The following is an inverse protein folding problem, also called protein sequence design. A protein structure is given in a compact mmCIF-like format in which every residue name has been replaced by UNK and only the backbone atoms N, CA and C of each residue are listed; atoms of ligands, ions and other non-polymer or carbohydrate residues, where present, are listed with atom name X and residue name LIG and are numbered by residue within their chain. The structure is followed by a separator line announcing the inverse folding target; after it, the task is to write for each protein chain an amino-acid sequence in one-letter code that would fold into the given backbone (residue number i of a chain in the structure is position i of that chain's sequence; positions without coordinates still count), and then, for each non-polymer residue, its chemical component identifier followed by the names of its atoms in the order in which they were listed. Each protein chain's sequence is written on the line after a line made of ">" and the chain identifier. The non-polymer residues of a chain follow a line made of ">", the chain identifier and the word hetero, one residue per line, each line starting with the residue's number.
data_IF_991009218969
#
_entry.id   IF_991009218969
#
_cell.length_a   1.000
_cell.length_b   1.000
_cell.length_c   1.000
_cell.angle_alpha   90.00
_cell.angle_beta   90.00
_cell.angle_gamma   90.00
#
_symmetry.space_group_name_H-M   'P 1'
#
loop_
_entity.id
_entity.type
_entity.pdbx_description
1 polymer ?
#
# COMPACT_ATOMS: atom_id res chain seq x y z
N UNK A 1 -1.76 -5.10 28.33
CA UNK A 1 -0.71 -5.77 29.29
C UNK A 1 0.20 -7.02 27.96
N UNK A 2 0.64 -7.33 26.90
CA UNK A 2 1.10 -7.54 25.73
C UNK A 2 2.29 -8.35 26.70
N UNK A 3 2.00 -10.13 26.56
CA UNK A 3 3.39 -11.18 26.50
C UNK A 3 4.53 -10.69 25.71
N UNK A 4 5.21 -10.04 26.97
CA UNK A 4 6.79 -10.21 26.09
C UNK A 4 6.79 -12.07 25.88
N UNK A 5 6.77 -12.01 24.31
CA UNK A 5 7.03 -13.53 24.20
C UNK A 5 8.46 -13.62 24.18
N UNK A 6 8.35 -14.61 25.20
CA UNK A 6 10.06 -15.01 25.13
C UNK A 6 10.26 -15.86 24.09
N UNK A 7 11.84 -15.77 24.24
CA UNK A 7 13.08 -15.77 22.78
C UNK A 7 12.32 -17.44 22.21
N UNK A 8 11.63 -17.60 21.74
CA UNK A 8 10.97 -18.31 20.78
C UNK A 8 11.40 -18.37 19.87
N UNK A 9 11.92 -19.43 19.02
CA UNK A 9 12.69 -19.61 17.74
C UNK A 9 11.76 -19.02 16.37
N UNK A 10 11.70 -17.59 16.24
CA UNK A 10 11.10 -16.68 15.07
C UNK A 10 11.51 -17.88 13.87
N UNK A 11 10.50 -18.64 13.69
CA UNK A 11 10.57 -19.66 12.48
C UNK A 11 10.30 -18.69 11.38
N UNK A 12 9.72 -17.73 10.94
CA UNK A 12 8.98 -17.22 9.80
C UNK A 12 9.63 -15.78 9.66
N UNK A 13 9.87 -15.14 8.59
CA UNK A 13 10.01 -13.28 8.87
C UNK A 13 8.93 -12.80 8.96
N UNK A 14 7.63 -13.22 8.59
CA UNK A 14 6.36 -12.21 9.12
C UNK A 14 6.47 -12.18 10.46
N UNK A 15 6.44 -13.19 11.45
CA UNK A 15 6.79 -12.97 12.93
C UNK A 15 7.83 -12.13 13.20
N UNK A 16 9.09 -12.00 12.97
CA UNK A 16 10.30 -11.15 12.96
C UNK A 16 9.73 -9.91 12.74
N UNK A 17 9.05 -9.68 11.86
CA UNK A 17 8.41 -7.91 11.27
C UNK A 17 8.06 -7.71 12.62
N UNK A 18 6.77 -8.63 12.85
CA UNK A 18 5.54 -8.12 13.84
C UNK A 18 6.29 -7.97 14.97
N UNK A 19 7.18 -9.02 15.39
CA UNK A 19 8.24 -8.22 16.88
C UNK A 19 8.99 -6.98 16.59
N UNK A 20 9.71 -6.72 15.48
CA UNK A 20 10.13 -6.07 15.27
C UNK A 20 9.48 -4.59 15.82
N UNK A 21 8.43 -4.43 15.10
CA UNK A 21 7.58 -2.87 14.99
C UNK A 21 7.35 -2.68 16.17
N UNK A 22 7.02 -4.22 17.15
CA UNK A 22 7.20 -3.57 18.85
C UNK A 22 8.11 -3.15 19.16
N UNK A 23 9.45 -3.78 19.03
CA UNK A 23 10.75 -2.97 19.39
C UNK A 23 11.27 -1.98 18.93
N UNK A 24 10.48 -1.20 17.32
CA UNK A 24 11.01 -0.36 16.95
C UNK A 24 10.32 0.86 17.38
N UNK A 25 9.19 0.49 18.09
CA UNK A 25 7.78 1.87 18.19
C UNK A 25 8.26 2.88 19.79
N UNK A 26 9.26 2.05 20.42
CA UNK A 26 10.12 3.16 21.52
C UNK A 26 10.79 3.70 21.13
N UNK A 27 10.92 3.80 20.13
CA UNK A 27 11.79 4.97 19.54
C UNK A 27 11.01 6.42 18.51
N UNK A 28 9.83 6.16 18.72
CA UNK A 28 8.95 6.50 17.59
C UNK A 28 8.66 6.66 16.44
N UNK A 29 8.48 7.83 15.78
CA UNK A 29 8.54 8.00 14.11
C UNK A 29 9.64 7.51 13.91
N UNK A 30 10.05 6.53 13.19
CA UNK A 30 11.44 6.25 12.55
C UNK A 30 11.41 5.60 11.51
N UNK A 31 11.91 6.10 10.05
CA UNK A 31 12.49 4.82 9.24
C UNK A 31 13.15 3.56 9.78
N UNK A 32 12.76 2.70 9.57
CA UNK A 32 13.46 1.03 9.51
C UNK A 32 13.19 0.02 8.68
N UNK A 33 14.50 -0.80 8.42
CA UNK A 33 14.36 -2.03 7.52
C UNK A 33 14.92 -3.38 8.52
N UNK A 34 14.74 -4.19 8.21
CA UNK A 34 15.84 -5.30 8.84
C UNK A 34 15.98 -6.68 7.84
N UNK A 35 17.44 -7.40 7.95
CA UNK A 35 17.55 -8.78 6.90
C UNK A 35 18.09 -10.08 7.71
N UNK A 36 17.56 -10.72 7.35
CA UNK A 36 17.95 -12.58 8.11
C UNK A 36 20.02 -12.55 7.22
N UNK A 37 20.60 -12.99 7.43
CA UNK A 37 21.39 -13.39 7.68
C UNK A 37 22.39 -14.05 8.19
N UNK A 38 23.00 -15.68 8.02
CA UNK A 38 23.64 -16.53 8.27
C UNK A 38 23.10 -16.51 10.06
N UNK A 39 21.73 -16.53 10.10
CA UNK A 39 21.02 -17.47 11.48
C UNK A 39 20.56 -16.05 12.56
N UNK A 40 21.35 -14.48 12.32
CA UNK A 40 20.90 -13.48 12.50
C UNK A 40 19.93 -12.21 12.12
N UNK A 41 19.41 -11.19 12.67
CA UNK A 41 18.79 -10.57 12.16
C UNK A 41 19.47 -9.07 12.59
N UNK A 42 19.80 -8.47 11.58
CA UNK A 42 20.14 -6.98 11.63
C UNK A 42 18.89 -5.70 11.30
N UNK A 43 18.62 -5.44 12.18
CA UNK A 43 17.96 -3.87 12.25
C UNK A 43 18.89 -2.75 12.11
N UNK A 44 17.91 -1.59 10.95
CA UNK A 44 18.93 -0.39 11.01
C UNK A 44 17.23 0.10 10.93
N UNK A 45 17.93 1.51 11.49
CA UNK A 45 16.98 2.67 12.42
C UNK A 45 17.05 3.82 11.35
N UNK A 46 16.87 4.55 11.17
CA UNK A 46 17.24 6.24 10.84
C UNK A 46 16.11 6.68 11.29
N UNK A 47 16.36 8.25 12.44
CA UNK A 47 15.95 8.43 13.28
C UNK A 47 15.77 10.46 12.75
N UNK A 48 15.37 11.12 12.67
CA UNK A 48 15.62 12.64 12.31
C UNK A 48 16.33 12.79 10.98
N UNK A 49 15.81 12.51 10.20
CA UNK A 49 16.24 12.14 8.84
C UNK A 49 15.19 12.35 8.20
N UNK A 50 15.31 13.23 6.86
CA UNK A 50 14.63 13.57 6.06
C UNK A 50 14.50 12.52 4.72
N UNK A 51 13.98 11.47 4.68
CA UNK A 51 13.90 10.51 3.79
C UNK A 51 13.83 11.22 2.27
N UNK A 52 14.87 10.78 1.46
CA UNK A 52 14.53 11.72 -0.10
C UNK A 52 13.40 10.70 -0.70
N UNK A 53 12.65 11.27 -2.02
CA UNK A 53 11.84 10.14 -2.35
C UNK A 53 12.29 9.55 -3.41
N UNK A 54 13.36 9.58 -3.84
CA UNK A 54 13.86 8.59 -4.27
C UNK A 54 15.06 7.47 -3.64
N UNK A 55 14.94 7.52 -2.52
CA UNK A 55 15.10 6.50 -1.28
C UNK A 55 15.52 4.85 -2.19
N UNK A 56 16.58 4.42 -2.20
CA UNK A 56 16.12 2.91 -2.66
C UNK A 56 16.40 2.01 -1.64
N UNK A 57 17.29 2.31 -0.96
CA UNK A 57 17.84 1.08 0.67
C UNK A 57 18.44 1.65 1.43
N UNK A 58 18.42 1.28 2.73
CA UNK A 58 18.76 1.22 3.73
C UNK A 58 20.26 1.02 3.90
N UNK A 59 21.24 1.24 4.48
CA UNK A 59 22.82 1.11 4.37
C UNK A 59 22.97 1.32 5.97
N UNK A 60 24.04 0.42 6.39
CA UNK A 60 24.53 0.47 7.55
C UNK A 60 26.46 1.16 7.44
N UNK A 61 26.51 2.64 7.79
CA UNK A 61 28.23 3.09 7.85
C UNK A 61 28.61 1.65 7.64
N UNK A 62 29.01 1.10 8.55
CA UNK A 62 30.04 -0.29 9.22
C UNK A 62 30.08 -1.16 8.08
N UNK A 63 28.84 -1.30 7.50
CA UNK A 63 28.98 -2.26 5.82
C UNK A 63 29.16 -1.18 5.08
N UNK A 64 28.97 -0.34 4.57
CA UNK A 64 29.96 0.73 3.55
C UNK A 64 31.08 1.39 3.76
N UNK A 65 31.52 1.42 4.83
CA UNK A 65 32.80 1.22 5.16
C UNK A 65 33.48 0.07 4.92
N UNK A 66 32.89 -1.03 5.52
CA UNK A 66 34.00 -2.19 4.94
C UNK A 66 33.88 -2.38 3.43
N UNK A 67 33.29 -1.96 2.47
CA UNK A 67 32.98 -2.01 0.85
C UNK A 67 33.86 -1.44 0.46
N UNK A 68 34.60 -0.29 0.90
CA UNK A 68 35.76 0.33 0.69
C UNK A 68 36.86 -0.55 0.35
N UNK A 69 36.88 -1.32 1.25
CA UNK A 69 38.22 -2.64 1.33
C UNK A 69 38.73 -3.67 -0.04
N UNK A 70 36.93 -3.81 -0.64
CA UNK A 70 37.54 -4.21 -2.13
C UNK A 70 37.75 -3.19 -3.42
N UNK A 71 37.03 -2.30 -3.11
CA UNK A 71 37.45 -0.83 -4.15
C UNK A 71 39.11 -1.05 -4.29
N UNK A 72 39.32 -0.99 -3.13
CA UNK A 72 41.23 -0.83 -3.05
C UNK A 72 41.80 -2.00 -2.97
N UNK A 73 41.65 -3.24 -3.19
CA UNK A 73 42.15 -4.30 -3.77
C UNK A 73 42.04 -4.79 -2.53
N UNK A 74 41.75 -4.36 -1.33
CA UNK A 74 42.53 -5.26 -0.10
C UNK A 74 41.53 -5.97 1.06
N UNK A 75 41.86 -7.22 1.04
CA UNK A 75 41.09 -8.07 2.25
C UNK A 75 41.32 -8.03 3.34
N UNK A 76 42.43 -7.73 3.59
CA UNK A 76 42.31 -6.95 5.41
C UNK A 76 42.88 -5.29 5.20
N UNK A 77 41.68 -4.60 6.19
CA UNK A 77 42.29 -3.35 6.07
C UNK A 77 41.43 -2.81 7.51
N UNK A 78 41.91 -2.43 8.44
CA UNK A 78 41.42 -1.10 9.10
C UNK A 78 40.91 -0.08 8.57
N UNK A 79 39.75 0.49 9.25
CA UNK A 79 39.20 1.69 8.91
C UNK A 79 38.63 2.57 9.99
N UNK A 80 39.32 3.48 10.26
CA UNK A 80 39.09 4.58 11.40
C UNK A 80 38.77 5.86 10.68
N UNK A 81 37.22 5.80 10.80
CA UNK A 81 36.45 6.65 10.60
C UNK A 81 36.00 7.99 11.72
N UNK A 82 36.43 9.19 11.76
CA UNK A 82 36.35 10.11 12.32
C UNK A 82 35.20 10.86 12.13
N UNK A 83 34.21 10.55 12.52
CA UNK A 83 32.97 11.88 12.41
C UNK A 83 32.87 12.66 13.24
N UNK A 84 31.75 13.76 13.15
CA UNK A 84 31.42 15.12 13.46
C UNK A 84 31.17 14.68 15.27
N UNK A 85 30.14 13.67 15.25
CA UNK A 85 29.83 13.34 16.42
C UNK A 85 30.08 11.54 17.29
N UNK A 86 30.81 10.53 16.26
CA UNK A 86 31.25 9.14 16.87
C UNK A 86 32.52 9.37 16.04
N UNK A 87 33.30 8.35 16.29
CA UNK A 87 34.24 7.61 15.43
C UNK A 87 34.17 6.04 15.72
N UNK A 88 34.40 5.41 14.46
CA UNK A 88 33.72 4.16 14.43
C UNK A 88 34.99 3.57 13.83
N UNK A 89 35.36 2.65 14.04
CA UNK A 89 36.43 1.50 13.98
C UNK A 89 35.85 0.66 13.15
N UNK A 90 36.28 0.24 11.67
CA UNK A 90 35.74 -1.02 10.96
C UNK A 90 37.34 -2.00 10.73
N UNK A 91 37.22 -3.23 11.32
CA UNK A 91 38.34 -3.96 10.43
C UNK A 91 37.50 -4.96 9.71
N UNK A 92 38.54 -4.94 8.69
CA UNK A 92 37.75 -5.74 7.42
C UNK A 92 39.50 -7.18 7.44
N UNK A 93 38.06 -8.62 7.89
CA UNK A 93 38.99 -9.67 6.93
C UNK A 93 38.76 -10.62 6.15
N UNK A 94 39.17 -10.87 4.73
CA UNK A 94 38.65 -11.50 3.57
C UNK A 94 38.20 -10.68 2.79
N UNK A 95 38.27 -9.77 2.75
CA UNK A 95 37.26 -8.52 2.50
C UNK A 95 35.80 -8.74 3.04
N UNK A 96 35.50 -8.84 4.46
CA UNK A 96 34.46 -9.20 4.50
C UNK A 96 34.49 -8.63 5.92
N UNK A 97 33.14 -7.65 6.03
CA UNK A 97 33.15 -7.06 7.96
C UNK A 97 33.32 -7.85 8.91
N UNK A 98 34.35 -7.63 9.61
CA UNK A 98 35.20 -9.00 11.06
C UNK A 98 35.03 -8.14 12.24
N UNK A 99 35.16 -7.24 12.43
CA UNK A 99 34.74 -6.32 13.82
C UNK A 99 34.34 -5.17 13.24
N UNK A 100 33.85 -4.53 14.49
CA UNK A 100 33.56 -3.11 14.28
C UNK A 100 33.37 -2.64 15.81
N UNK A 101 33.41 -1.36 16.36
CA UNK A 101 33.50 -0.73 17.38
C UNK A 101 33.29 1.43 17.45
N UNK A 102 32.04 1.24 17.79
CA UNK A 102 31.69 3.00 17.46
C UNK A 102 31.80 3.46 18.74
N UNK A 103 32.69 4.62 18.73
CA UNK A 103 32.55 5.29 20.28
C UNK A 103 31.64 6.96 19.99
N UNK A 104 30.85 7.19 20.71
CA UNK A 104 30.16 8.43 20.90
C UNK A 104 30.83 9.82 21.40
N UNK A 105 32.30 9.81 20.68
CA UNK A 105 32.97 10.87 20.88
C UNK A 105 33.84 11.41 18.90
N UNK A 106 33.84 12.42 18.69
CA UNK A 106 34.21 13.01 17.32
C UNK A 106 34.52 14.30 17.50
N UNK A 107 34.75 15.00 16.18
CA UNK A 107 34.55 16.61 16.14
C UNK A 107 34.52 17.08 16.89
N UNK A 108 32.62 17.01 17.41
CA UNK A 108 32.37 17.75 18.57
C UNK A 108 33.39 17.60 19.95
N UNK A 109 33.63 16.33 20.70
CA UNK A 109 33.47 16.17 21.45
C UNK A 109 35.35 16.79 21.43
N UNK A 110 36.32 16.46 20.60
CA UNK A 110 37.54 17.19 20.58
C UNK A 110 37.22 19.07 21.40
N UNK A 111 36.31 19.43 20.75
CA UNK A 111 35.78 21.07 20.61
C UNK A 111 35.67 21.21 21.71
N UNK A 112 34.67 20.87 22.98
CA UNK A 112 34.03 20.63 23.84
C UNK A 112 35.22 20.66 25.08
N UNK A 113 36.38 19.94 24.59
CA UNK A 113 37.10 19.30 25.74
C UNK A 113 38.33 20.68 25.68
N UNK A 114 38.49 21.42 24.71
CA UNK A 114 38.86 22.71 24.47
C UNK A 114 38.59 23.75 24.80
N UNK A 115 37.04 24.24 24.53
CA UNK A 115 36.20 24.74 25.64
C UNK A 115 36.26 24.91 26.63
N UNK A 116 36.53 23.38 27.30
CA UNK A 116 36.41 23.53 28.98
C UNK A 116 37.65 23.63 29.63
N UNK A 117 38.95 23.29 28.26
CA UNK A 117 40.37 23.17 28.95
C UNK A 117 40.93 24.85 28.96
N UNK A 118 40.67 25.33 27.79
CA UNK A 118 40.99 26.81 27.83
C UNK A 118 40.49 27.87 27.89
N UNK A 119 38.96 27.58 28.38
CA UNK A 119 37.84 28.87 28.87
C UNK A 119 38.12 30.06 27.04
N UNK A 120 38.22 29.17 25.90
CA UNK A 120 37.60 29.97 24.97
C UNK A 120 35.69 29.40 24.28
N UNK A 121 35.66 30.17 23.12
CA UNK A 121 34.10 29.67 22.74
C UNK A 121 34.39 28.38 21.41
N UNK A 122 33.31 28.11 21.38
CA UNK A 122 33.05 26.83 20.15
C UNK A 122 34.15 27.22 18.96
N UNK A 123 33.72 28.31 18.24
CA UNK A 123 34.37 29.40 16.97
C UNK A 123 36.14 28.70 17.17
N UNK A 124 36.34 29.55 18.71
CA UNK A 124 38.21 29.41 18.75
C UNK A 124 38.51 27.93 18.83
N UNK A 125 37.59 27.49 19.62
CA UNK A 125 38.13 25.79 19.57
C UNK A 125 37.93 25.06 18.51
N UNK A 126 37.32 25.58 17.73
CA UNK A 126 37.06 24.63 16.13
C UNK A 126 38.58 25.09 15.17
N UNK A 127 38.38 26.34 15.35
CA UNK A 127 40.04 26.76 14.95
C UNK A 127 41.34 26.56 14.92
N UNK A 128 41.19 26.27 16.74
CA UNK A 128 42.30 25.68 17.29
C UNK A 128 43.15 24.36 16.72
N UNK A 129 41.88 23.76 16.85
CA UNK A 129 41.67 22.06 16.41
C UNK A 129 42.35 22.28 14.85
N UNK A 130 42.08 22.55 14.21
CA UNK A 130 41.68 22.87 12.96
C UNK A 130 43.76 23.38 12.13
N UNK A 131 44.09 24.46 12.80
CA UNK A 131 45.41 25.09 12.94
C UNK A 131 45.92 24.18 13.69
N UNK A 132 45.72 23.50 14.58
CA UNK A 132 47.02 23.08 15.51
C UNK A 132 47.33 21.80 15.51
N UNK A 133 45.64 21.05 15.30
CA UNK A 133 45.40 19.68 15.12
C UNK A 133 46.18 18.90 16.60
N UNK A 134 46.42 17.74 16.49
CA UNK A 134 47.22 17.19 17.39
C UNK A 134 48.36 17.34 17.64
N UNK A 135 49.21 18.40 17.41
CA UNK A 135 50.03 19.46 17.97
C UNK A 135 49.95 20.39 18.93
N UNK A 136 48.72 20.10 19.13
CA UNK A 136 48.04 21.03 20.91
C UNK A 136 47.80 19.80 21.25
N UNK A 137 48.33 19.73 22.43
CA UNK A 137 48.28 19.13 24.14
C UNK A 137 47.48 18.65 24.44
N UNK A 138 46.51 19.55 24.39
CA UNK A 138 44.85 19.36 25.18
C UNK A 138 44.12 18.48 23.91
N UNK A 139 44.15 18.88 22.61
CA UNK A 139 43.56 18.13 21.60
C UNK A 139 44.25 16.92 21.24
N UNK A 140 45.34 16.58 21.43
CA UNK A 140 46.04 15.13 21.48
C UNK A 140 45.94 14.15 22.60
N UNK A 141 45.56 14.85 23.92
CA UNK A 141 44.99 14.15 25.52
C UNK A 141 43.50 14.33 24.85
N UNK A 142 43.02 14.64 24.04
CA UNK A 142 41.25 14.25 23.89
C UNK A 142 41.09 12.96 22.88
N UNK A 143 41.98 13.34 21.85
CA UNK A 143 42.27 12.49 21.06
C UNK A 143 42.36 11.10 21.28
N UNK A 144 43.52 10.45 22.45
CA UNK A 144 43.57 9.99 23.34
C UNK A 144 43.04 9.13 23.56
N UNK A 145 41.84 9.81 24.73
CA UNK A 145 40.64 9.65 25.25
C UNK A 145 39.34 8.41 24.40
N UNK A 146 39.29 9.15 22.67
CA UNK A 146 38.83 8.66 21.81
C UNK A 146 39.31 7.14 21.46
N UNK A 147 40.71 6.59 21.73
CA UNK A 147 41.32 6.04 20.98
C UNK A 147 41.63 4.77 21.79
N UNK A 148 41.50 5.23 23.53
CA UNK A 148 41.65 4.79 24.55
C UNK A 148 39.95 3.58 24.04
N UNK A 149 38.69 4.58 24.33
CA UNK A 149 37.40 4.32 24.61
C UNK A 149 37.23 3.63 23.05
N UNK A 150 38.13 3.35 21.82
CA UNK A 150 37.50 2.22 21.29
C UNK A 150 38.61 1.29 21.15
N UNK A 151 39.79 1.40 22.06
CA UNK A 151 40.44 -0.05 22.49
C UNK A 151 40.96 -0.92 21.16
N UNK A 152 41.34 -0.46 20.37
CA UNK A 152 41.67 -1.12 19.37
C UNK A 152 42.85 -1.21 18.87
N UNK A 153 43.29 -2.34 18.24
CA UNK A 153 44.47 -2.40 17.96
C UNK A 153 45.12 -1.41 16.70
N UNK A 154 45.56 -0.02 16.63
CA UNK A 154 45.98 0.68 15.25
C UNK A 154 47.31 -0.36 14.25
N UNK A 155 48.09 -0.98 14.67
CA UNK A 155 48.73 -1.80 14.05
C UNK A 155 48.62 -1.80 12.46
N UNK A 156 49.77 -1.80 11.55
CA UNK A 156 49.53 -2.00 10.29
C UNK A 156 49.10 -0.94 9.68
N UNK A 157 48.05 -1.39 8.79
CA UNK A 157 47.36 -0.04 7.44
C UNK A 157 46.28 0.46 7.93
N UNK A 158 45.72 1.23 8.04
CA UNK A 158 44.79 1.75 8.59
C UNK A 158 43.90 3.30 7.91
N UNK A 159 43.11 2.56 7.12
CA UNK A 159 42.62 3.71 5.98
C UNK A 159 41.83 4.88 7.21
N UNK A 160 42.64 5.78 6.81
CA UNK A 160 41.92 7.52 7.63
C UNK A 160 40.84 7.71 7.08
N UNK A 161 39.02 7.97 7.29
CA UNK A 161 37.89 8.37 6.89
C UNK A 161 37.29 9.47 7.53
N UNK A 162 36.59 10.09 7.70
CA UNK A 162 35.36 10.76 8.11
C UNK A 162 36.26 12.64 8.52
N UNK A 163 35.66 13.92 8.59
CA UNK A 163 36.30 14.79 8.36
C UNK A 163 36.98 15.14 9.26
N UNK A 164 37.69 14.46 10.53
CA UNK A 164 38.75 14.33 11.22
C UNK A 164 39.31 13.57 10.86
N UNK A 165 39.77 12.75 10.27
CA UNK A 165 41.11 12.54 9.02
C UNK A 165 41.56 13.09 8.87
N UNK A 166 41.05 14.78 8.70
CA UNK A 166 42.11 16.24 7.52
C UNK A 166 42.85 16.76 9.13
N UNK A 167 42.78 15.94 10.28
CA UNK A 167 43.45 16.59 11.85
C UNK A 167 44.78 16.29 11.72
N UNK A 168 45.67 17.47 11.90
CA UNK A 168 47.32 17.63 11.64
C UNK A 168 47.64 16.17 12.29
N UNK A 169 48.64 15.62 11.97
CA UNK A 169 49.52 15.05 12.58
C UNK A 169 49.01 13.68 13.16
N UNK A 170 47.04 13.29 12.25
CA UNK A 170 46.59 11.93 13.04
C UNK A 170 47.78 10.95 12.35
N UNK A 171 48.42 10.89 11.06
CA UNK A 171 49.29 10.01 10.32
C UNK A 171 50.02 9.60 11.36
N UNK A 172 50.38 10.27 12.65
CA UNK A 172 51.49 9.67 13.38
C UNK A 172 51.33 9.20 14.68
N UNK A 173 49.91 8.87 14.35
CA UNK A 173 48.83 8.16 15.51
C UNK A 173 48.52 6.48 14.69
N UNK A 174 48.78 6.49 13.72
CA UNK A 174 48.74 5.03 12.81
C UNK A 174 50.03 4.68 12.44
N UNK A 175 50.22 3.33 12.22
CA UNK A 175 51.73 2.85 12.10
C UNK A 175 51.81 2.82 10.37
N UNK A 176 50.88 3.08 9.77
CA UNK A 176 50.88 2.77 8.18
C UNK A 176 49.54 3.28 7.88
N UNK A 177 49.42 4.83 7.48
CA UNK A 177 48.58 5.43 7.42
C UNK A 177 47.72 4.93 5.97
N UNK A 178 46.21 5.05 5.84
CA UNK A 178 46.30 4.87 4.07
C UNK A 178 45.23 6.41 3.78
N UNK A 179 45.20 6.20 2.65
CA UNK A 179 43.86 7.68 1.93
C UNK A 179 43.45 6.73 0.87
N UNK A 180 42.17 7.31 0.66
CA UNK A 180 41.16 6.33 -0.36
C UNK A 180 41.75 7.26 -1.46
N UNK A 181 42.57 6.70 -2.99
CA UNK A 181 42.94 7.61 -3.77
C UNK A 181 40.96 8.35 -4.92
N UNK A 182 39.89 7.58 -4.43
CA UNK A 182 39.31 8.45 -5.05
C UNK A 182 37.70 8.71 -4.60
N UNK A 183 37.70 9.34 -3.57
CA UNK A 183 37.31 10.52 -2.64
C UNK A 183 38.08 10.89 -1.15
N UNK A 184 37.50 12.16 -1.13
CA UNK A 184 38.07 12.59 0.15
C UNK A 184 37.58 11.54 1.19
N UNK A 185 38.04 12.20 2.21
CA UNK A 185 37.92 11.31 3.41
C UNK A 185 36.87 11.11 4.35
N UNK A 186 36.24 12.26 4.37
CA UNK A 186 34.64 12.69 4.68
C UNK A 186 33.47 11.81 4.02
N UNK A 187 34.46 11.68 2.56
CA UNK A 187 32.77 10.25 1.39
C UNK A 187 32.95 9.21 1.48
N UNK A 188 34.11 8.85 2.34
CA UNK A 188 34.18 7.54 2.17
C UNK A 188 33.16 6.29 2.41
N UNK A 189 32.26 6.74 3.65
CA UNK A 189 30.94 6.11 4.07
C UNK A 189 29.99 6.43 2.79
N UNK A 190 29.94 7.89 1.88
CA UNK A 190 29.01 7.60 1.16
C UNK A 190 29.14 6.81 0.24
N UNK A 191 30.52 6.72 -0.55
CA UNK A 191 30.98 6.06 -1.27
C UNK A 191 31.05 4.47 -1.46
N UNK A 192 31.19 3.96 -0.13
CA UNK A 192 31.20 3.25 -0.20
C UNK A 192 29.71 2.39 0.06
N UNK A 193 28.50 2.91 0.30
CA UNK A 193 27.05 2.83 0.79
C UNK A 193 26.64 2.96 -1.36
N UNK A 194 27.37 3.64 -2.16
CA UNK A 194 26.82 3.90 -3.22
C UNK A 194 27.39 2.29 -3.99
N UNK A 195 28.45 2.19 -3.78
CA UNK A 195 28.52 0.92 -4.33
C UNK A 195 28.20 -0.63 -4.01
N UNK A 196 27.02 -0.35 -2.77
CA UNK A 196 26.38 -1.57 -2.25
C UNK A 196 25.54 -2.48 -2.96
N UNK A 197 25.25 -1.74 -4.85
CA UNK A 197 24.41 -2.48 -5.70
C UNK A 197 25.54 -2.50 -7.09
N UNK A 198 26.50 -2.27 -7.01
CA UNK A 198 27.85 -2.44 -7.88
C UNK A 198 28.23 -3.73 -7.55
N UNK A 199 29.33 -3.86 -6.26
CA UNK A 199 30.08 -4.61 -5.54
C UNK A 199 28.81 -5.33 -5.03
N UNK A 200 29.56 -6.99 -4.93
CA UNK A 200 29.02 -7.73 -4.59
C UNK A 200 29.66 -7.69 -3.31
N UNK A 201 28.87 -7.75 -1.99
CA UNK A 201 29.58 -8.33 -0.77
C UNK A 201 28.52 -8.89 -0.36
N UNK A 202 29.43 -9.71 1.24
CA UNK A 202 28.28 -10.19 1.87
C UNK A 202 27.22 -9.31 2.95
N UNK A 203 27.31 -8.09 2.86
CA UNK A 203 26.75 -6.88 3.71
C UNK A 203 25.42 -7.65 3.68
N UNK A 204 24.43 -7.43 5.35
CA UNK A 204 22.91 -7.22 4.69
C UNK A 204 22.28 -6.77 3.92
N UNK A 205 21.29 -6.90 2.75
CA UNK A 205 20.35 -5.85 2.22
C UNK A 205 18.99 -5.80 2.65
N UNK A 206 19.16 -3.90 2.48
CA UNK A 206 18.00 -3.47 3.51
C UNK A 206 16.69 -2.80 2.55
N UNK A 207 15.96 -3.70 1.97
CA UNK A 207 15.36 -3.65 0.61
C UNK A 207 13.94 -3.81 1.35
N UNK A 208 12.91 -3.31 1.48
CA UNK A 208 11.66 -3.42 1.18
C UNK A 208 11.37 -4.74 0.59
N UNK A 209 11.54 -6.21 0.48
CA UNK A 209 11.28 -6.54 -0.45
C UNK A 209 10.16 -7.05 -0.88
N UNK A 210 9.92 -5.99 -2.57
CA UNK A 210 8.85 -6.10 -3.34
C UNK A 210 8.44 -7.76 -3.02
N UNK A 211 7.05 -7.72 -3.06
CA UNK A 211 6.20 -8.88 -3.15
C UNK A 211 6.32 -10.18 -3.68
N UNK A 212 6.77 -11.42 -3.19
CA UNK A 212 7.31 -12.14 -3.76
C UNK A 212 6.59 -12.91 -4.77
N UNK A 213 7.13 -13.44 -6.19
CA UNK A 213 6.13 -13.90 -7.41
C UNK A 213 4.98 -14.73 -7.08
N UNK A 214 5.70 -15.45 -5.67
CA UNK A 214 4.84 -16.83 -5.02
C UNK A 214 3.54 -15.83 -3.90
N UNK A 215 3.72 -14.67 -3.63
CA UNK A 215 3.21 -13.88 -2.39
C UNK A 215 1.46 -12.98 -3.27
N UNK A 216 2.72 -12.06 -4.49
CA UNK A 216 1.56 -11.96 -5.77
C UNK A 216 0.44 -12.66 -6.56
N UNK A 217 1.31 -14.15 -6.89
CA UNK A 217 0.03 -15.17 -6.88
C UNK A 217 -0.74 -15.79 -6.08
N UNK A 218 -0.69 -15.43 -5.03
CA UNK A 218 -1.08 -16.20 -3.88
C UNK A 218 -2.74 -15.05 -3.57
N UNK A 219 -1.85 -13.74 -3.44
CA UNK A 219 -2.79 -12.24 -3.49
C UNK A 219 -3.85 -11.75 -4.42
N UNK A 220 -3.06 -12.41 -5.81
CA UNK A 220 -3.91 -12.28 -7.20
C UNK A 220 -5.13 -13.86 -7.31
N UNK A 221 -4.74 -15.09 -6.29
CA UNK A 221 -5.66 -15.60 -6.56
C UNK A 221 -6.54 -15.61 -5.42
N UNK A 222 -6.44 -14.93 -4.25
CA UNK A 222 -7.13 -14.62 -3.32
C UNK A 222 -8.20 -13.92 -4.11
N UNK A 223 -7.60 -12.58 -4.80
CA UNK A 223 -8.89 -11.55 -5.32
C UNK A 223 -9.54 -12.33 -6.19
N UNK A 224 -9.20 -13.07 -7.34
CA UNK A 224 -9.93 -14.04 -8.47
C UNK A 224 -10.85 -15.02 -7.20
N UNK A 225 -10.33 -15.76 -6.37
CA UNK A 225 -11.61 -16.10 -5.79
C UNK A 225 -12.95 -15.39 -5.15
N UNK A 226 -12.21 -14.56 -4.33
CA UNK A 226 -13.52 -13.41 -3.73
C UNK A 226 -14.03 -12.55 -5.16
N UNK A 227 -13.52 -12.37 -5.77
CA UNK A 227 -14.27 -11.59 -6.95
C UNK A 227 -15.44 -13.18 -7.69
N UNK A 228 -14.86 -14.14 -7.37
CA UNK A 228 -15.95 -15.34 -8.30
C UNK A 228 -17.05 -15.79 -7.32
N UNK A 229 -16.69 -15.96 -5.65
CA UNK A 229 -17.53 -15.54 -4.73
C UNK A 229 -18.62 -14.57 -4.78
N UNK A 230 -18.17 -13.21 -5.09
CA UNK A 230 -19.13 -12.30 -5.26
C UNK A 230 -20.02 -12.46 -6.58
N UNK A 231 -19.65 -12.70 -7.30
CA UNK A 231 -19.98 -12.80 -8.84
C UNK A 231 -21.47 -14.21 -8.11
N UNK A 232 -20.90 -14.97 -7.81
CA UNK A 232 -21.41 -16.82 -7.76
C UNK A 232 -23.13 -15.77 -6.78
N UNK A 233 -22.44 -15.10 -5.85
CA UNK A 233 -23.66 -14.33 -4.67
C UNK A 233 -24.84 -13.79 -5.94
N UNK A 234 -24.13 -13.12 -6.21
CA UNK A 234 -25.31 -11.80 -7.23
C UNK A 234 -26.56 -13.13 -8.44
N UNK A 235 -25.31 -13.92 -8.81
CA UNK A 235 -25.77 -14.73 -9.62
C UNK A 235 -27.54 -15.79 -9.18
N UNK A 236 -26.67 -15.98 -8.24
CA UNK A 236 -28.01 -17.29 -7.30
C UNK A 236 -28.48 -16.60 -6.16
N UNK A 237 -28.45 -15.93 -6.11
CA UNK A 237 -29.29 -15.23 -5.00
C UNK A 237 -30.49 -14.51 -5.72
N UNK A 238 -30.98 -14.24 -7.24
CA UNK A 238 -32.04 -14.27 -8.15
C UNK A 238 -33.00 -15.78 -8.16
N UNK A 239 -32.40 -16.91 -8.49
CA UNK A 239 -32.69 -18.11 -8.48
C UNK A 239 -33.54 -18.90 -6.82
N UNK A 240 -32.21 -18.39 -5.93
CA UNK A 240 -32.56 -18.74 -4.87
C UNK A 240 -33.99 -17.96 -4.27
N UNK A 241 -33.89 -16.53 -4.66
CA UNK A 241 -34.86 -15.67 -3.81
C UNK A 241 -36.52 -16.35 -4.76
N UNK A 242 -36.33 -16.18 -5.70
CA UNK A 242 -37.88 -17.12 -6.30
C UNK A 242 -38.26 -18.60 -6.26
N UNK A 243 -37.35 -19.56 -5.96
CA UNK A 243 -37.44 -20.81 -5.16
C UNK A 243 -38.32 -20.66 -3.90
N UNK A 244 -37.26 -19.89 -3.00
CA UNK A 244 -37.82 -19.79 -1.68
C UNK A 244 -38.73 -18.85 -1.66
N UNK A 245 -39.71 -17.97 -2.39
CA UNK A 245 -40.49 -16.90 -2.45
C UNK A 245 -41.83 -18.42 -3.05
N UNK A 246 -41.94 -19.03 -4.53
CA UNK A 246 -42.60 -20.02 -4.49
C UNK A 246 -43.01 -20.75 -3.61
N UNK A 247 -42.14 -21.56 -2.76
CA UNK A 247 -42.33 -22.44 -1.66
C UNK A 247 -43.18 -21.46 -0.70
N UNK A 248 -42.85 -20.07 0.06
CA UNK A 248 -43.52 -19.63 0.76
C UNK A 248 -44.98 -19.11 0.14
N UNK A 249 -45.35 -18.84 -0.79
CA UNK A 249 -46.35 -18.79 -1.57
C UNK A 249 -47.17 -20.15 -1.41
N UNK A 250 -46.41 -20.97 -1.37
CA UNK A 250 -47.06 -22.35 -1.45
C UNK A 250 -47.97 -23.15 -0.34
N UNK A 251 -46.90 -22.47 1.09
CA UNK A 251 -47.28 -22.70 1.89
C UNK A 251 -48.18 -22.07 2.46
N UNK A 252 -48.02 -20.50 2.22
CA UNK A 252 -49.53 -19.87 2.30
C UNK A 252 -50.78 -19.81 1.54
N UNK A 253 -50.62 -20.63 0.62
CA UNK A 253 -52.14 -21.06 0.12
C UNK A 253 -52.57 -22.23 1.05
N UNK A 254 -51.79 -23.18 0.91
CA UNK A 254 -52.31 -23.98 1.99
C UNK A 254 -53.13 -23.96 3.06
N UNK A 255 -51.86 -22.88 3.99
CA UNK A 255 -52.31 -22.66 5.34
C UNK A 255 -53.66 -21.60 5.24
N UNK A 256 -53.55 -21.12 4.30
CA UNK A 256 -55.04 -19.79 3.46
C UNK A 256 -56.03 -21.00 3.47
N UNK A 257 -56.29 -21.99 2.59
CA UNK A 257 -57.04 -22.97 2.37
C UNK A 257 -57.69 -23.71 3.87
N UNK A 258 -56.72 -24.20 4.36
CA UNK A 258 -57.00 -25.01 5.75
C UNK A 258 -58.05 -24.46 6.10
N UNK A 259 -57.86 -22.81 6.99
CA UNK A 259 -58.27 -22.19 7.24
C UNK A 259 -59.84 -21.54 7.04
N UNK A 260 -59.70 -20.97 5.51
CA UNK A 260 -61.33 -21.07 4.93
C UNK A 260 -60.92 -21.75 3.46
N UNK A 261 -61.81 -23.07 3.91
CA UNK A 261 -61.91 -23.96 3.03
C UNK A 261 -62.81 -23.33 1.61
N UNK A 262 -63.59 -22.69 2.07
CA UNK A 262 -65.02 -22.08 0.93
C UNK A 262 -64.53 -20.78 -0.02
N UNK A 263 -63.27 -20.25 -0.07
CA UNK A 263 -62.99 -19.24 -0.11
C UNK A 263 -61.71 -19.52 -1.40
N UNK A 264 -61.67 -19.41 -2.40
CA UNK A 264 -60.32 -19.49 -3.13
C UNK A 264 -59.47 -18.48 -3.33
N UNK A 265 -58.02 -19.85 -2.74
CA UNK A 265 -57.22 -18.77 -2.33
C UNK A 265 -56.56 -17.96 -3.42
N UNK A 266 -56.58 -16.55 -3.80
CA UNK A 266 -56.55 -15.52 -4.06
C UNK A 266 -55.31 -14.89 -3.50
N UNK A 267 -53.72 -14.36 -4.12
CA UNK A 267 -52.90 -14.35 -3.34
C UNK A 267 -52.81 -12.72 -2.79
N UNK A 268 -53.25 -12.32 -1.45
CA UNK A 268 -53.20 -11.10 -0.39
C UNK A 268 -52.51 -10.15 -1.30
N UNK A 269 -51.68 -10.32 -2.11
CA UNK A 269 -50.94 -9.24 -2.83
C UNK A 269 -51.79 -8.74 -4.15
N UNK A 270 -52.44 -9.73 -4.42
CA UNK A 270 -53.56 -9.10 -5.58
C UNK A 270 -54.31 -8.45 -5.63
N UNK A 271 -54.56 -8.71 -4.40
CA UNK A 271 -56.15 -8.15 -3.41
C UNK A 271 -55.63 -6.64 -3.29
N UNK A 272 -54.34 -6.90 -2.13
CA UNK A 272 -53.50 -5.37 -2.21
C UNK A 272 -53.50 -4.51 -3.37
N UNK A 273 -52.67 -5.00 -4.28
CA UNK A 273 -52.45 -4.31 -5.96
C UNK A 273 -53.28 -3.68 -6.62
N UNK A 274 -54.57 -4.47 -6.29
CA UNK A 274 -56.07 -3.81 -6.84
C UNK A 274 -56.57 -2.54 -6.47
N UNK A 275 -56.75 -2.53 -4.21
CA UNK A 275 -56.65 -1.54 -3.91
C UNK A 275 -55.84 -0.41 -4.05
N UNK A 276 -54.52 -0.22 -4.35
CA UNK A 276 -53.66 0.72 -3.76
C UNK A 276 -53.27 1.33 -5.28
N UNK A 277 -54.02 0.88 -6.76
CA UNK A 277 -53.83 1.51 -7.70
C UNK A 277 -54.78 2.68 -8.18
N UNK A 278 -55.06 3.65 -7.13
CA UNK A 278 -55.59 4.97 -6.94
C UNK A 278 -54.65 5.69 -7.72
N UNK A 279 -54.81 5.77 -8.87
CA UNK A 279 -54.48 6.90 -10.22
C UNK A 279 -54.20 6.69 -11.28
N UNK A 280 -55.37 5.59 -11.78
CA UNK A 280 -55.53 6.05 -13.58
C UNK A 280 -56.48 6.81 -13.93
N UNK A 281 -56.54 7.27 -15.03
CA UNK A 281 -57.24 8.25 -15.71
C UNK A 281 -59.04 7.33 -15.84
N UNK A 282 -60.10 7.52 -15.26
CA UNK A 282 -60.83 7.07 -15.09
C UNK A 282 -61.10 6.25 -16.52
N UNK A 283 -61.75 5.02 -16.95
CA UNK A 283 -61.82 4.36 -17.99
C UNK A 283 -63.12 4.89 -18.80
N UNK A 284 -63.85 6.08 -18.42
CA UNK A 284 -64.95 6.51 -18.73
C UNK A 284 -64.22 7.84 -19.29
N UNK A 285 -63.53 8.56 -18.84
CA UNK A 285 -62.88 9.28 -19.60
C UNK A 285 -61.90 8.94 -21.21
N UNK A 286 -61.08 7.88 -20.39
CA UNK A 286 -60.45 7.59 -21.84
C UNK A 286 -61.51 6.75 -22.92
N UNK A 287 -62.91 6.43 -22.87
CA UNK A 287 -63.95 6.08 -23.32
C UNK A 287 -64.70 7.11 -23.86
N UNK A 288 -64.52 8.47 -23.25
CA UNK A 288 -65.12 9.90 -24.01
C UNK A 288 -64.37 10.23 -24.66
N UNK A 289 -62.90 10.46 -24.54
CA UNK A 289 -61.93 11.48 -25.49
C UNK A 289 -61.74 10.09 -27.17
N UNK A 290 -61.69 8.17 -26.59
CA UNK A 290 -62.07 7.12 -27.55
C UNK A 290 -63.00 8.22 -28.70
N UNK A 291 -64.24 8.07 -28.27
CA UNK A 291 -65.33 8.09 -29.06
C UNK A 291 -66.13 9.56 -29.71
N UNK A 292 -65.30 10.74 -29.32
CA UNK A 292 -65.65 11.86 -29.84
C UNK A 292 -64.68 12.42 -30.68
N UNK A 293 -63.57 11.08 -30.64
CA UNK A 293 -62.79 11.22 -32.35
C UNK A 293 -62.85 10.09 -33.77
N UNK A 294 -64.22 9.18 -32.84
CA UNK A 294 -64.70 8.67 -34.68
C UNK A 294 -65.50 9.54 -35.30
N UNK A 295 -64.96 9.11 -36.53
CA UNK A 295 -65.64 9.63 -37.56
C UNK A 295 -67.26 9.26 -37.79
N UNK A 296 -68.48 9.76 -37.99
CA UNK A 296 -69.35 9.39 -37.98
C UNK A 296 -68.98 8.02 -39.77
N UNK A 297 -69.82 7.29 -39.81
CA UNK A 297 -69.91 5.70 -40.54
C UNK A 297 -68.55 4.53 -40.01
N UNK A 298 -68.13 4.96 -38.77
CA UNK A 298 -67.28 3.92 -38.45
C UNK A 298 -68.68 3.12 -37.52
N UNK A 299 -67.97 2.11 -37.25
CA UNK A 299 -69.13 0.41 -36.50
C UNK A 299 -67.99 0.16 -35.25
N UNK A 300 -68.15 0.13 -34.17
CA UNK A 300 -67.08 -0.36 -32.92
C UNK A 300 -67.97 -1.38 -33.06
N UNK A 301 -67.48 -2.82 -33.02
CA UNK A 301 -67.93 -4.12 -32.42
C UNK A 301 -67.07 -4.52 -30.98
N UNK A 302 -65.71 -4.28 -30.66
CA UNK A 302 -65.01 -4.81 -29.74
C UNK A 302 -64.55 -3.73 -29.07
N UNK A 303 -64.06 -3.77 -27.84
CA UNK A 303 -63.83 -2.44 -27.02
C UNK A 303 -63.03 -3.31 -26.07
N UNK A 304 -61.57 -3.59 -25.80
CA UNK A 304 -60.83 -4.29 -25.01
C UNK A 304 -60.17 -2.92 -23.60
N UNK A 305 -60.01 -3.52 -22.72
CA UNK A 305 -59.31 -2.37 -21.27
C UNK A 305 -58.73 -3.31 -20.81
N UNK A 306 -57.55 -3.19 -20.93
CA UNK A 306 -56.56 -4.26 -19.98
C UNK A 306 -55.27 -3.52 -19.65
N UNK A 307 -54.65 -3.72 -18.07
CA UNK A 307 -53.44 -2.79 -17.66
C UNK A 307 -53.39 -1.04 -17.63
N UNK A 308 -54.64 0.06 -18.14
CA UNK A 308 -54.60 0.81 -18.65
C UNK A 308 -54.73 1.41 -19.95
N UNK A 309 -54.74 0.58 -20.95
CA UNK A 309 -54.70 0.81 -22.28
C UNK A 309 -56.32 -0.13 -22.94
N UNK A 310 -56.59 0.95 -23.52
CA UNK A 310 -57.90 0.91 -24.37
C UNK A 310 -57.81 0.46 -25.76
N UNK A 311 -58.11 -1.03 -26.18
CA UNK A 311 -58.38 -1.05 -27.68
C UNK A 311 -59.70 -1.17 -28.01
N UNK A 312 -59.30 -0.49 -29.42
CA UNK A 312 -61.24 -0.52 -29.76
C UNK A 312 -60.69 -0.61 -31.82
N UNK A 313 -61.94 -1.85 -31.38
CA UNK A 313 -61.69 -2.90 -32.78
C UNK A 313 -63.32 -2.44 -33.62
N UNK A 314 -63.23 -2.04 -34.71
CA UNK A 314 -64.13 -1.50 -35.86
C UNK A 314 -64.24 -1.61 -37.59
N UNK A 315 -65.00 -1.52 -38.23
CA UNK A 315 -64.83 -1.63 -39.56
C UNK A 315 -65.46 -0.11 -40.15
N UNK A 316 -65.08 0.46 -41.21
CA UNK A 316 -65.38 1.49 -41.84
C UNK A 316 -64.64 2.04 -43.26
N UNK A 317 -64.92 2.75 -44.34
CA UNK A 317 -64.52 3.14 -45.52
C UNK A 317 -62.93 3.41 -45.62
N UNK A 318 -62.21 2.72 -46.37
CA UNK A 318 -60.94 2.87 -46.32
C UNK A 318 -60.22 4.67 -46.18
N UNK A 319 -61.14 5.38 -46.84
CA UNK A 319 -60.55 6.88 -46.51
C UNK A 319 -61.35 7.42 -44.68
N UNK A 320 -61.94 6.97 -44.39
CA UNK A 320 -61.97 7.18 -42.91
C UNK A 320 -61.36 6.72 -41.97
N UNK A 321 -60.92 5.54 -41.79
CA UNK A 321 -59.99 4.33 -41.26
C UNK A 321 -58.46 4.72 -41.61
N UNK A 322 -57.84 5.68 -42.91
CA UNK A 322 -56.93 6.10 -42.80
C UNK A 322 -56.85 7.61 -42.04
N UNK A 323 -57.63 8.03 -41.89
CA UNK A 323 -57.67 9.45 -40.59
C UNK A 323 -57.53 9.01 -39.24
N UNK A 324 -58.03 7.69 -38.82
CA UNK A 324 -57.88 7.48 -37.66
C UNK A 324 -56.53 6.95 -37.16
N UNK A 325 -55.61 7.05 -38.06
CA UNK A 325 -54.44 6.48 -37.95
C UNK A 325 -53.86 5.09 -36.76
N UNK A 326 -54.61 3.84 -36.65
CA UNK A 326 -54.62 2.99 -36.39
C UNK A 326 -53.34 1.92 -36.39
N UNK A 327 -53.46 1.40 -35.56
CA UNK A 327 -52.25 0.44 -34.80
C UNK A 327 -52.15 -1.00 -36.18
N UNK A 328 -53.40 -1.35 -36.61
CA UNK A 328 -53.39 -2.47 -37.22
C UNK A 328 -54.87 -2.16 -38.48
N UNK A 329 -54.65 -2.45 -39.18
CA UNK A 329 -56.03 -2.24 -40.26
C UNK A 329 -55.48 -3.62 -41.34
N UNK A 330 -57.14 -3.75 -41.67
CA UNK A 330 -57.55 -5.24 -42.31
C UNK A 330 -58.39 -5.22 -43.10
N UNK A 331 -58.58 -5.52 -44.74
CA UNK A 331 -59.53 -5.46 -45.37
C UNK A 331 -60.38 -6.78 -45.25
N UNK A 332 -61.81 -6.68 -44.74
CA UNK A 332 -62.76 -7.61 -44.56
C UNK A 332 -63.32 -8.01 -46.24
N UNK A 333 -63.62 -9.28 -46.33
CA UNK A 333 -64.26 -9.97 -47.72
C UNK A 333 -65.85 -8.63 -47.99
N UNK A 334 -66.05 -8.00 -47.09
CA UNK A 334 -67.49 -7.33 -47.61
C UNK A 334 -66.72 -5.49 -48.70
N UNK A 335 -65.63 -5.63 -48.52
CA UNK A 335 -65.00 -4.23 -49.27
C UNK A 335 -64.57 -3.37 -48.29
N UNK A 336 -65.03 -3.36 -46.47
CA UNK A 336 -64.54 -2.48 -46.00
C UNK A 336 -63.18 -2.51 -45.06
N UNK A 337 -62.67 -1.92 -44.20
CA UNK A 337 -61.68 -1.77 -43.05
C UNK A 337 -61.63 -1.85 -42.12
N UNK A 338 -61.28 -3.47 -41.60
CA UNK A 338 -61.70 -3.22 -40.18
C UNK A 338 -59.74 -2.92 -39.45
N UNK A 339 -60.09 -1.83 -38.00
CA UNK A 339 -59.13 -1.24 -37.72
C UNK A 339 -58.93 -1.62 -36.37
N UNK A 340 -57.31 -1.53 -36.10
CA UNK A 340 -57.50 -1.55 -34.25
C UNK A 340 -57.32 -0.53 -33.81
N UNK A 341 -57.21 0.23 -33.13
CA UNK A 341 -57.31 1.64 -32.14
C UNK A 341 -56.66 1.19 -30.88
N UNK A 342 -55.26 1.94 -30.71
CA UNK A 342 -55.00 1.59 -29.18
C UNK A 342 -54.87 2.78 -28.68
N UNK A 343 -55.31 3.81 -27.81
CA UNK A 343 -55.48 4.22 -26.28
C UNK A 343 -54.46 4.10 -25.27
N UNK A 344 -53.03 4.50 -25.27
CA UNK A 344 -52.20 4.13 -23.87
C UNK A 344 -53.05 5.21 -22.66
#
# INVERSE_FOLDING_TARGET
>A
MSRKKEKTEIKKISELKEYLKYEVSQFGEVLWDFSLKDGYYYLVLAKDFEVPKDYYALDCEVFSLARISGVLGKEELKILDIGRRKTTFVKVSKGELDFYRVVLKGGDYLNEYLVKNLNVNYEEAERIKKEKGLKNEIVKKAFHEIMEGLGVDLSGEVLLSGGGARLKGIEEFVEKPLFNDYCEPELNSAFGASLKFVYKDSSPSFRKEEISQKEQRTLALFLGVSTLAFFAYFTLKEPVKKETLKTLNQKKKELFSQKFPDIPPVLVEEQLKSLTKTQKESVLIKFNKAFMKLPQGVKVYRIEYTNGVLKLVGEGNEEIVRRLKPESVKKTPKGTYEFTLVLK
#
